data_IF_160154381835
#
_entry.id   IF_160154381835
#
_cell.length_a   1.000
_cell.length_b   1.000
_cell.length_c   1.000
_cell.angle_alpha   90.00
_cell.angle_beta   90.00
_cell.angle_gamma   90.00
#
_symmetry.space_group_name_H-M   'P 1'
#
loop_
_entity.id
_entity.type
_entity.pdbx_description
1 polymer ?
#
# COMPACT_ATOMS: atom_id res chain seq x y z
N UNK A 1 -26.43 -4.92 -3.80
CA UNK A 1 -25.80 -6.09 -3.33
C UNK A 1 -25.75 -7.13 -3.42
N UNK A 2 -24.43 -7.79 -4.99
CA UNK A 2 -24.37 -9.23 -5.32
C UNK A 2 -23.86 -10.45 -4.73
N UNK A 3 -22.79 -9.99 -4.77
CA UNK A 3 -20.96 -10.49 -3.86
C UNK A 3 -21.42 -10.80 -2.62
N UNK A 4 -21.26 -9.88 -1.56
CA UNK A 4 -21.71 -10.32 -0.33
C UNK A 4 -23.16 -10.54 0.31
N UNK A 5 -24.44 -10.61 -0.33
CA UNK A 5 -25.63 -11.43 -0.25
C UNK A 5 -25.18 -12.88 -0.35
N UNK A 6 -24.46 -13.07 -1.53
CA UNK A 6 -23.93 -14.56 -1.31
C UNK A 6 -22.69 -14.80 -1.24
N UNK A 7 -22.49 -14.90 -0.30
CA UNK A 7 -20.77 -14.90 0.43
C UNK A 7 -21.00 -16.54 1.08
N UNK A 8 -22.18 -17.35 1.18
CA UNK A 8 -22.30 -18.44 1.57
C UNK A 8 -21.69 -19.48 0.69
N UNK A 9 -21.44 -19.35 -0.81
CA UNK A 9 -21.30 -19.76 -1.85
C UNK A 9 -19.91 -19.75 -2.01
N UNK A 10 -18.81 -18.88 -1.37
CA UNK A 10 -17.67 -18.95 -1.26
C UNK A 10 -16.71 -20.35 -1.24
N UNK A 11 -16.01 -20.97 -2.12
CA UNK A 11 -15.06 -21.59 -1.29
C UNK A 11 -13.74 -21.64 -1.36
N UNK A 12 -12.94 -21.87 0.33
CA UNK A 12 -11.45 -21.52 0.30
C UNK A 12 -10.87 -22.75 -0.12
N UNK A 13 -10.13 -22.82 -1.28
CA UNK A 13 -9.21 -23.57 -1.92
C UNK A 13 -7.98 -24.12 -0.68
N UNK A 14 -7.59 -24.87 -0.66
CA UNK A 14 -6.20 -25.32 0.29
C UNK A 14 -5.13 -24.26 0.36
N UNK A 15 -5.01 -23.79 -0.85
CA UNK A 15 -3.56 -23.28 -0.94
C UNK A 15 -3.75 -21.83 -0.12
N UNK A 16 -5.18 -21.49 -0.58
CA UNK A 16 -5.91 -20.08 0.12
C UNK A 16 -5.87 -20.18 1.21
N UNK A 17 -6.21 -21.24 1.58
CA UNK A 17 -6.11 -21.22 3.53
C UNK A 17 -4.78 -21.62 4.30
N UNK A 18 -3.75 -21.97 3.26
CA UNK A 18 -2.52 -22.30 3.83
C UNK A 18 -1.60 -20.75 3.95
N UNK A 19 -2.15 -20.01 2.67
CA UNK A 19 -1.39 -19.00 2.98
C UNK A 19 -2.33 -17.39 3.89
N UNK A 20 -3.58 -17.68 4.24
CA UNK A 20 -3.97 -16.87 4.97
C UNK A 20 -3.88 -17.65 6.65
N UNK A 21 -3.21 -18.69 6.90
CA UNK A 21 -2.39 -19.37 8.12
C UNK A 21 -1.43 -18.61 8.05
N UNK A 22 -0.24 -18.56 7.32
CA UNK A 22 0.68 -17.78 7.54
C UNK A 22 0.75 -16.30 7.66
N UNK A 23 0.18 -15.91 7.03
CA UNK A 23 -0.61 -14.48 6.86
C UNK A 23 -0.97 -13.71 8.37
N UNK A 24 -2.06 -14.52 9.02
CA UNK A 24 -2.27 -14.51 10.17
C UNK A 24 -1.65 -14.53 11.51
N UNK A 25 -0.23 -15.79 11.53
CA UNK A 25 0.73 -15.75 12.43
C UNK A 25 1.71 -14.67 12.27
N UNK A 26 1.51 -14.12 10.39
CA UNK A 26 2.78 -12.90 10.46
C UNK A 26 2.02 -11.74 11.29
N UNK A 27 0.88 -11.75 10.95
CA UNK A 27 -0.37 -10.15 11.85
C UNK A 27 0.07 -10.60 13.39
N UNK A 28 0.53 -11.58 13.95
CA UNK A 28 0.52 -12.02 15.49
C UNK A 28 1.69 -10.98 15.81
N UNK A 29 2.64 -10.52 14.83
CA UNK A 29 4.33 -9.86 14.99
C UNK A 29 3.92 -8.72 15.35
N UNK A 30 2.91 -7.71 14.87
CA UNK A 30 2.53 -6.57 14.64
C UNK A 30 3.18 -5.94 15.89
N UNK A 31 2.52 -6.37 17.10
CA UNK A 31 2.87 -5.50 18.27
C UNK A 31 4.32 -5.71 18.30
N UNK A 32 5.17 -6.22 18.20
CA UNK A 32 7.03 -6.67 18.10
C UNK A 32 6.89 -5.42 17.21
N UNK A 33 6.48 -4.99 16.01
CA UNK A 33 7.17 -3.91 15.14
C UNK A 33 6.64 -2.88 15.68
N UNK A 34 5.56 -2.49 16.30
CA UNK A 34 5.39 -1.30 16.96
C UNK A 34 5.82 -0.78 17.95
N UNK A 35 6.44 -2.19 18.77
CA UNK A 35 7.61 -0.98 20.34
C UNK A 35 8.92 -1.21 19.65
N UNK A 36 8.87 -2.07 18.33
CA UNK A 36 10.81 -1.95 17.68
C UNK A 36 10.84 -0.73 17.60
N UNK A 37 9.67 -0.03 16.54
CA UNK A 37 9.83 1.00 15.52
C UNK A 37 9.40 2.20 16.45
N UNK A 38 8.75 2.45 17.73
CA UNK A 38 8.16 3.24 18.47
C UNK A 38 9.10 4.80 18.50
N UNK A 39 10.15 4.50 18.36
CA UNK A 39 10.77 5.87 18.55
C UNK A 39 10.69 6.85 17.33
N UNK A 40 10.96 6.19 16.20
CA UNK A 40 10.89 6.52 14.78
C UNK A 40 9.90 6.51 13.85
N UNK A 41 8.77 6.31 14.87
CA UNK A 41 7.36 5.96 13.88
C UNK A 41 7.48 7.26 12.49
N UNK A 42 7.71 8.38 13.24
CA UNK A 42 7.37 9.59 11.99
C UNK A 42 8.03 9.55 11.16
N UNK A 43 9.54 8.79 11.12
CA UNK A 43 10.20 8.41 10.38
C UNK A 43 10.06 7.94 9.04
N UNK A 44 9.52 6.80 9.22
CA UNK A 44 8.82 5.45 8.73
C UNK A 44 7.24 5.82 8.16
N UNK A 45 6.50 6.69 8.73
CA UNK A 45 5.33 6.76 8.16
C UNK A 45 5.64 8.30 7.00
N UNK A 46 6.52 9.04 6.85
CA UNK A 46 6.97 9.80 6.53
C UNK A 46 7.20 9.24 4.98
N UNK A 47 8.12 8.36 5.29
CA UNK A 47 9.13 7.35 4.17
C UNK A 47 7.75 6.55 3.79
N UNK A 48 7.33 6.16 3.83
CA UNK A 48 5.67 4.72 3.76
C UNK A 48 4.60 5.77 2.80
N UNK A 49 4.72 7.08 3.50
CA UNK A 49 3.97 8.20 2.59
C UNK A 49 4.33 8.60 1.24
N UNK A 50 5.75 9.13 1.21
CA UNK A 50 6.38 9.00 0.35
C UNK A 50 6.59 7.80 -1.11
N UNK A 51 6.91 7.17 -0.52
CA UNK A 51 6.25 5.29 -1.42
C UNK A 51 5.35 5.55 -1.89
N UNK A 52 4.48 5.00 -1.03
CA UNK A 52 2.63 5.45 -1.50
C UNK A 52 2.45 6.18 -2.63
N UNK A 53 2.75 7.72 -2.63
CA UNK A 53 2.79 8.33 -3.47
C UNK A 53 3.17 8.36 -4.70
N UNK A 54 4.63 7.73 -4.58
CA UNK A 54 5.08 7.37 -5.66
C UNK A 54 4.52 6.29 -6.66
N UNK A 55 4.24 5.30 -6.13
CA UNK A 55 3.58 4.32 -6.35
C UNK A 55 2.14 4.28 -7.13
N UNK A 56 1.51 5.48 -6.45
CA UNK A 56 0.53 5.97 -7.35
C UNK A 56 0.34 6.73 -8.10
N UNK A 57 1.50 7.36 -8.81
CA UNK A 57 1.54 8.00 -10.31
C UNK A 57 1.83 6.92 -11.01
N UNK A 58 2.11 6.19 -10.66
CA UNK A 58 2.52 4.81 -11.94
C UNK A 58 1.13 4.26 -11.30
N UNK A 59 0.44 4.04 -10.83
CA UNK A 59 -1.12 3.30 -10.78
C UNK A 59 -1.59 3.76 -11.58
N UNK A 60 -2.14 5.38 -11.96
CA UNK A 60 -2.98 6.03 -12.13
C UNK A 60 -2.42 6.43 -13.46
N UNK A 61 -0.99 6.38 -13.84
CA UNK A 61 -0.63 6.89 -15.33
C UNK A 61 -0.54 8.41 -15.37
N UNK A 62 0.11 9.04 -14.62
CA UNK A 62 0.22 10.16 -14.31
C UNK A 62 1.56 10.75 -14.71
N UNK A 63 1.64 11.51 -15.85
CA UNK A 63 2.27 11.86 -16.38
C UNK A 63 2.78 13.17 -16.18
N UNK A 64 3.98 12.25 -15.61
CA UNK A 64 5.67 13.43 -14.58
C UNK A 64 6.59 13.18 -14.74
N UNK A 65 7.76 13.84 -14.49
CA UNK A 65 8.83 13.34 -14.44
C UNK A 65 9.54 13.04 -13.47
N UNK A 66 10.65 12.23 -13.44
CA UNK A 66 10.75 11.56 -12.16
C UNK A 66 11.38 12.51 -10.72
N UNK A 67 12.13 13.98 -11.35
CA UNK A 67 12.47 15.02 -10.81
C UNK A 67 11.30 15.49 -10.17
N UNK A 68 10.21 15.72 -10.91
CA UNK A 68 9.43 16.38 -10.17
C UNK A 68 8.08 15.24 -8.94
N UNK A 69 8.10 14.35 -9.47
CA UNK A 69 7.29 13.06 -8.45
C UNK A 69 8.44 12.91 -7.42
N UNK A 70 9.27 12.94 -7.19
CA UNK A 70 10.29 12.95 -5.66
C UNK A 70 9.78 14.66 -5.48
N UNK A 71 9.71 15.00 -5.97
CA UNK A 71 9.45 16.79 -5.27
C UNK A 71 8.40 16.33 -4.37
N UNK A 72 7.28 16.21 -5.48
CA UNK A 72 5.95 16.33 -4.48
C UNK A 72 5.46 14.95 -4.13
N UNK A 73 6.39 14.08 -3.50
CA UNK A 73 6.02 12.95 -2.55
C UNK A 73 6.90 13.42 -1.61
N UNK A 74 8.32 14.34 -1.15
CA UNK A 74 8.19 14.54 0.15
C UNK A 74 8.16 16.18 0.25
N UNK A 75 7.76 16.72 -0.54
CA UNK A 75 7.12 18.36 -0.17
C UNK A 75 5.91 18.57 -0.59
N UNK A 76 5.17 19.64 0.26
CA UNK A 76 3.93 20.27 -0.09
C UNK A 76 4.28 21.09 -1.37
N UNK A 77 3.63 21.12 -2.28
CA UNK A 77 3.65 22.07 -3.73
C UNK A 77 2.41 22.51 -3.98
N UNK A 78 2.45 23.80 -5.33
CA UNK A 78 1.54 23.96 -5.88
C UNK A 78 1.62 22.76 -7.23
N UNK A 79 0.56 22.81 -7.49
CA UNK A 79 0.03 22.05 -8.74
C UNK A 79 -0.33 23.00 -9.88
N UNK A 80 0.60 22.35 -10.88
CA UNK A 80 0.55 23.34 -11.81
C UNK A 80 -0.59 23.25 -13.28
N UNK A 81 -0.89 21.83 -13.31
CA UNK A 81 -1.61 21.14 -14.09
C UNK A 81 -2.64 20.03 -13.34
N UNK A 82 -3.90 19.46 -13.84
CA UNK A 82 -4.86 19.19 -13.66
C UNK A 82 -4.13 17.35 -12.72
N UNK A 83 -2.86 17.05 -13.39
CA UNK A 83 -2.06 15.92 -13.45
C UNK A 83 -1.75 16.21 -11.55
N UNK A 84 -1.04 17.15 -11.59
CA UNK A 84 -0.35 17.41 -10.33
C UNK A 84 -0.99 17.97 -9.00
N UNK A 85 -2.61 18.68 -9.65
CA UNK A 85 -3.82 18.41 -8.69
C UNK A 85 -4.19 17.09 -8.29
N UNK A 86 -4.31 16.50 -9.09
CA UNK A 86 -4.63 14.89 -8.88
C UNK A 86 -4.29 14.08 -7.67
N UNK A 87 -2.89 14.33 -8.47
CA UNK A 87 -1.73 13.68 -7.39
C UNK A 87 -1.95 15.02 -5.61
N UNK A 88 -2.03 15.79 -5.79
CA UNK A 88 -2.45 16.38 -5.08
C UNK A 88 -3.40 15.72 -3.84
N UNK A 89 -4.61 15.61 -4.27
CA UNK A 89 -5.63 15.43 -3.78
C UNK A 89 -5.02 13.85 -3.20
N UNK A 90 -4.67 13.24 -4.04
CA UNK A 90 -4.26 11.64 -3.51
C UNK A 90 -3.43 11.66 -2.32
N UNK A 91 -2.23 12.45 -2.48
CA UNK A 91 -1.61 12.56 -1.53
C UNK A 91 -1.88 12.96 -0.15
N UNK A 92 -2.77 14.09 -0.20
CA UNK A 92 -3.77 14.44 0.66
C UNK A 92 -4.65 13.50 1.66
N UNK A 93 -5.50 12.31 0.76
CA UNK A 93 -5.97 11.37 0.94
C UNK A 93 -5.27 10.21 1.46
N UNK A 94 -3.84 9.77 1.35
CA UNK A 94 -2.89 9.26 1.70
C UNK A 94 -2.43 9.49 3.11
N UNK A 95 -2.34 10.77 2.79
CA UNK A 95 -1.67 11.21 4.40
C UNK A 95 -2.76 10.91 5.36
N UNK A 96 -4.21 11.11 5.16
CA UNK A 96 -5.21 11.66 6.11
C UNK A 96 -5.62 9.46 6.50
N UNK A 97 -5.48 9.37 5.69
CA UNK A 97 -5.73 7.37 5.99
C UNK A 97 -4.35 7.12 6.78
N UNK A 98 -3.24 7.35 6.62
CA UNK A 98 -1.89 7.58 7.39
C UNK A 98 -1.98 7.43 9.40
N UNK A 99 -2.63 8.92 9.10
CA UNK A 99 -3.32 9.45 10.65
C UNK A 99 -4.62 9.04 10.82
N UNK A 100 -5.23 8.52 10.37
CA UNK A 100 -6.63 8.20 11.20
C UNK A 100 -7.39 6.73 10.90
N UNK A 101 -6.47 6.05 10.64
CA UNK A 101 -6.58 4.57 10.32
C UNK A 101 -7.49 4.13 11.40
N UNK A 102 -6.78 4.19 12.32
CA UNK A 102 -7.18 3.39 13.61
C UNK A 102 -8.60 4.03 13.82
N UNK A 103 -9.37 4.94 13.80
CA UNK A 103 -10.37 5.28 14.30
C UNK A 103 -11.55 5.85 12.74
N UNK A 104 -11.06 4.89 11.74
CA UNK A 104 -11.82 4.75 10.89
C UNK A 104 -13.51 3.82 10.64
N UNK A 105 -14.36 4.28 10.31
CA UNK A 105 -15.82 4.00 10.51
C UNK A 105 -15.85 3.81 9.30
N UNK A 106 -16.56 2.46 8.43
CA UNK A 106 -17.21 2.71 7.49
C UNK A 106 -18.20 3.01 7.84
N UNK A 107 -18.17 4.64 6.61
CA UNK A 107 -19.94 5.04 6.87
C UNK A 107 -20.13 5.86 5.50
N UNK A 108 -21.41 6.34 4.89
CA UNK A 108 -21.18 7.02 3.50
C UNK A 108 -20.74 7.95 3.58
N UNK A 109 -21.21 8.67 4.38
CA UNK A 109 -20.53 10.22 4.50
C UNK A 109 -18.73 9.96 3.66
N UNK A 110 -18.00 8.61 4.62
CA UNK A 110 -16.92 8.31 4.91
C UNK A 110 -16.29 8.57 2.85
N UNK A 111 -17.28 7.60 2.53
CA UNK A 111 -17.36 7.77 0.77
C UNK A 111 -17.44 8.70 0.54
N UNK A 112 -18.33 9.66 0.91
CA UNK A 112 -18.71 10.68 0.37
C UNK A 112 -17.31 12.37 0.21
N UNK A 113 -16.75 11.85 1.65
CA UNK A 113 -15.63 12.40 2.51
C UNK A 113 -14.58 12.73 1.26
N UNK A 114 -14.49 11.20 1.14
CA UNK A 114 -12.99 10.89 -0.29
C UNK A 114 -13.34 11.13 -1.50
N UNK A 115 -14.86 11.27 -2.38
CA UNK A 115 -15.09 11.75 -3.41
C UNK A 115 -14.41 13.43 -3.76
N UNK A 116 -15.57 14.04 -2.15
CA UNK A 116 -15.01 15.69 -2.18
C UNK A 116 -13.43 16.04 -2.36
N UNK A 117 -12.68 14.73 -1.53
CA UNK A 117 -11.35 15.24 -1.47
C UNK A 117 -10.48 14.94 -2.82
N UNK A 118 -11.06 13.91 -3.48
CA UNK A 118 -10.40 13.29 -4.65
C UNK A 118 -10.85 14.61 -5.80
N UNK A 119 -12.18 15.34 -6.17
CA UNK A 119 -12.49 16.27 -6.66
C UNK A 119 -12.27 17.78 -6.70
N UNK A 120 -11.58 17.90 -5.54
CA UNK A 120 -11.26 18.82 -5.03
C UNK A 120 -10.47 19.92 -5.86
N UNK A 121 -10.96 21.02 -6.59
CA UNK A 121 -10.00 22.25 -7.78
C UNK A 121 -9.42 21.16 -8.95
N UNK A 122 -10.09 20.00 -9.56
CA UNK A 122 -9.96 18.89 -10.42
C UNK A 122 -11.20 18.43 -10.97
N UNK A 123 -11.97 17.78 -10.63
CA UNK A 123 -13.19 17.45 -11.05
C UNK A 123 -14.05 17.78 -10.22
N UNK A 124 -15.75 17.81 -10.36
CA UNK A 124 -16.84 17.18 -9.52
C UNK A 124 -17.16 15.86 -9.87
N UNK A 125 -17.26 15.32 -8.61
CA UNK A 125 -17.60 13.67 -8.01
C UNK A 125 -18.78 13.84 -7.54
N UNK A 126 -19.87 12.91 -8.36
CA UNK A 126 -21.48 13.11 -7.53
C UNK A 126 -21.73 11.38 -7.42
N UNK A 127 -22.76 11.29 -6.65
CA UNK A 127 -23.31 10.14 -6.81
C UNK A 127 -24.29 9.79 -7.97
N UNK A 128 -24.29 9.29 -8.77
CA UNK A 128 -24.67 8.37 -9.77
C UNK A 128 -26.41 8.06 -9.27
N UNK A 129 -27.08 8.55 -10.38
CA UNK A 129 -28.85 7.96 -10.22
C UNK A 129 -28.76 7.06 -11.46
N UNK A 130 -28.78 5.91 -10.62
CA UNK A 130 -29.51 4.63 -11.59
C UNK A 130 -30.86 4.45 -11.94
N UNK A 131 -31.11 4.63 -13.13
CA UNK A 131 -32.98 4.08 -13.20
C UNK A 131 -33.40 2.72 -13.12
N UNK A 132 -34.34 2.70 -12.48
CA UNK A 132 -34.82 1.62 -12.33
C UNK A 132 -35.87 0.71 -13.38
N UNK A 133 -35.35 0.17 -13.88
CA UNK A 133 -35.61 -0.47 -14.84
C UNK A 133 -37.00 -1.65 -14.43
N UNK A 134 -38.07 -1.51 -14.06
CA UNK A 134 -38.89 -1.64 -13.81
C UNK A 134 -39.69 -2.48 -15.49
N UNK A 135 -39.37 -3.79 -16.30
CA UNK A 135 -39.29 -4.63 -16.93
C UNK A 135 -41.04 -4.45 -17.60
N UNK A 136 -41.68 -3.76 -17.37
CA UNK A 136 -42.97 -3.47 -18.30
C UNK A 136 -43.40 -1.79 -19.06
N UNK A 137 -44.04 -2.27 -19.80
CA UNK A 137 -44.48 -0.73 -20.49
C UNK A 137 -44.57 0.49 -20.36
N UNK A 138 -44.96 0.49 -19.11
CA UNK A 138 -44.56 1.81 -18.08
C UNK A 138 -43.95 2.15 -17.29
N UNK A 139 -42.51 2.34 -17.94
CA UNK A 139 -41.23 2.42 -17.11
C UNK A 139 -41.52 3.68 -16.48
N UNK A 140 -41.93 3.34 -14.83
CA UNK A 140 -42.31 5.16 -14.34
C UNK A 140 -40.22 5.30 -14.18
N UNK A 141 -40.52 6.53 -14.18
CA UNK A 141 -38.79 7.26 -14.10
C UNK A 141 -38.60 7.05 -12.77
N UNK A 142 -38.52 6.07 -11.96
CA UNK A 142 -37.81 6.09 -10.57
C UNK A 142 -36.32 5.96 -10.64
N UNK A 143 -35.58 6.73 -9.81
CA UNK A 143 -34.05 6.89 -10.21
C UNK A 143 -33.86 6.20 -8.68
N UNK A 144 -33.29 5.19 -8.72
CA UNK A 144 -32.61 4.99 -7.46
C UNK A 144 -31.25 5.77 -6.83
N UNK A 145 -31.15 6.02 -5.77
CA UNK A 145 -29.80 7.03 -5.15
C UNK A 145 -29.10 5.82 -4.99
N UNK A 146 -27.42 5.74 -5.84
CA UNK A 146 -26.45 5.52 -4.95
C UNK A 146 -26.09 5.40 -4.04
N UNK A 147 -26.61 6.44 -3.42
CA UNK A 147 -26.08 6.50 -1.42
C UNK A 147 -26.97 5.60 -0.62
N UNK A 148 -28.44 5.57 -1.36
CA UNK A 148 -29.22 4.39 -0.29
C UNK A 148 -28.57 3.47 -0.44
N UNK A 149 -27.96 2.74 -1.84
CA UNK A 149 -27.26 1.18 -1.85
C UNK A 149 -26.19 1.26 -1.09
N UNK A 150 -25.13 2.51 -1.36
CA UNK A 150 -23.88 1.95 -0.55
C UNK A 150 -24.62 2.22 0.70
N UNK A 151 -25.71 2.76 1.59
CA UNK A 151 -25.93 2.51 3.12
C UNK A 151 -26.41 1.06 3.31
N UNK A 152 -26.95 0.11 2.59
CA UNK A 152 -27.16 -1.08 2.44
C UNK A 152 -26.35 -2.16 2.72
N UNK A 153 -25.28 -1.43 1.87
CA UNK A 153 -24.16 -2.24 1.52
C UNK A 153 -23.17 -2.25 2.65
N UNK A 154 -23.54 -1.01 3.31
CA UNK A 154 -22.36 -1.41 4.70
C UNK A 154 -23.29 -1.86 5.96
N UNK A 155 -24.27 -1.48 5.92
CA UNK A 155 -25.17 -2.38 6.74
C UNK A 155 -24.91 -3.68 6.38
N UNK A 156 -25.10 -4.16 5.45
CA UNK A 156 -24.75 -5.82 5.04
C UNK A 156 -23.68 -6.20 5.40
N UNK A 157 -22.40 -5.53 4.99
CA UNK A 157 -21.16 -5.49 5.80
C UNK A 157 -20.59 -5.76 7.01
N UNK A 158 -21.81 -4.02 7.73
CA UNK A 158 -21.37 -4.93 9.07
C UNK A 158 -22.11 -6.38 9.96
N UNK A 159 -22.94 -6.39 9.63
CA UNK A 159 -23.92 -7.29 9.66
C UNK A 159 -22.95 -8.56 9.55
N UNK A 160 -22.93 -9.06 8.63
CA UNK A 160 -22.04 -10.18 8.34
C UNK A 160 -20.23 -10.30 8.93
N UNK A 161 -20.03 -9.03 9.46
CA UNK A 161 -18.68 -9.03 10.45
C UNK A 161 -19.19 -9.21 11.58
N UNK A 162 -20.35 -8.95 12.22
CA UNK A 162 -21.00 -9.05 13.59
C UNK A 162 -21.19 -10.97 13.43
N UNK A 163 -21.48 -11.52 12.37
CA UNK A 163 -21.82 -13.00 12.20
C UNK A 163 -20.85 -14.29 12.87
N UNK A 164 -19.45 -13.29 12.37
CA UNK A 164 -18.34 -13.70 12.61
C UNK A 164 -17.90 -15.37 12.29
N UNK A 165 -18.78 -15.55 10.46
CA UNK A 165 -19.08 -16.68 10.16
C UNK A 165 -17.75 -16.72 8.89
N UNK A 166 -17.65 -15.49 8.19
CA UNK A 166 -16.49 -14.88 7.05
C UNK A 166 -15.26 -14.71 7.81
N UNK A 167 -14.44 -14.74 6.94
CA UNK A 167 -12.60 -14.03 7.45
C UNK A 167 -13.17 -12.53 6.68
N UNK A 168 -12.31 -11.86 7.39
CA UNK A 168 -12.68 -10.25 7.64
C UNK A 168 -12.32 -9.49 5.99
N UNK A 169 -10.75 -9.62 5.45
CA UNK A 169 -10.49 -9.64 4.46
C UNK A 169 -11.19 -10.54 3.19
N UNK A 170 -11.73 -11.40 3.02
CA UNK A 170 -12.47 -11.91 2.14
C UNK A 170 -14.18 -10.82 2.51
N UNK A 171 -14.65 -10.33 3.48
CA UNK A 171 -15.71 -9.52 3.18
C UNK A 171 -15.36 -8.33 2.81
N UNK A 172 -13.91 -7.48 2.81
CA UNK A 172 -13.82 -6.49 2.70
C UNK A 172 -13.71 -6.50 0.93
N UNK A 173 -13.12 -7.52 0.09
CA UNK A 173 -12.72 -7.93 -0.97
C UNK A 173 -14.15 -7.98 -1.69
N UNK A 174 -15.39 -8.29 -0.90
CA UNK A 174 -16.74 -8.42 -1.44
C UNK A 174 -17.30 -7.56 -1.33
N UNK A 175 -16.73 -6.41 -0.43
CA UNK A 175 -17.72 -5.36 -0.27
C UNK A 175 -17.07 -4.83 -1.71
N UNK A 176 -15.59 -4.33 -1.82
CA UNK A 176 -15.02 -3.79 -3.30
C UNK A 176 -15.62 -4.23 -4.47
N UNK A 177 -15.69 -5.50 -4.55
CA UNK A 177 -16.84 -5.83 -6.19
C UNK A 177 -17.65 -5.24 -5.70
N UNK A 178 -18.60 -5.41 -4.67
CA UNK A 178 -19.79 -4.93 -5.13
C UNK A 178 -19.63 -3.30 -5.26
N UNK A 179 -19.43 -2.46 -4.30
CA UNK A 179 -19.00 -1.16 -4.83
C UNK A 179 -18.69 -0.59 -5.98
N UNK A 180 -17.73 -1.12 -6.56
CA UNK A 180 -17.26 -1.46 -7.86
C UNK A 180 -18.48 -0.87 -9.15
N UNK A 181 -19.40 -2.16 -9.19
CA UNK A 181 -20.41 -2.58 -9.83
C UNK A 181 -21.57 -2.14 -9.48
N UNK A 182 -22.13 -1.49 -8.23
CA UNK A 182 -22.87 -0.51 -8.15
C UNK A 182 -22.96 0.83 -9.16
N UNK A 183 -21.45 1.47 -9.33
CA UNK A 183 -20.98 2.53 -9.89
C UNK A 183 -21.59 3.65 -9.29
N UNK A 184 -21.10 4.03 -7.90
CA UNK A 184 -21.49 4.36 -6.58
C UNK A 184 -21.27 6.04 -6.77
N UNK A 185 -20.03 6.30 -7.47
CA UNK A 185 -19.85 7.80 -7.76
C UNK A 185 -19.75 7.71 -9.62
N UNK A 186 -20.38 8.83 -9.90
CA UNK A 186 -19.80 9.06 -11.47
C UNK A 186 -18.52 9.31 -12.14
N UNK A 187 -17.53 9.50 -11.29
CA UNK A 187 -16.51 9.68 -11.79
C UNK A 187 -15.44 9.03 -10.66
N UNK A 188 -13.68 8.33 -10.88
CA UNK A 188 -13.09 8.10 -10.02
C UNK A 188 -13.72 6.88 -9.10
N UNK A 189 -14.61 6.11 -9.43
CA UNK A 189 -15.28 4.84 -8.39
C UNK A 189 -14.24 4.07 -7.94
N UNK A 190 -13.85 3.52 -9.44
CA UNK A 190 -12.45 2.65 -8.63
C UNK A 190 -11.25 3.28 -7.88
N UNK A 191 -11.46 4.23 -8.04
CA UNK A 191 -10.12 5.04 -6.77
C UNK A 191 -10.54 5.23 -5.78
N UNK A 192 -12.10 5.62 -5.98
CA UNK A 192 -12.76 6.09 -4.37
C UNK A 192 -12.81 4.36 -3.64
N UNK A 193 -13.04 2.84 -4.74
CA UNK A 193 -13.06 2.23 -3.70
C UNK A 193 -11.80 1.56 -3.53
N UNK A 194 -10.79 1.58 -4.25
CA UNK A 194 -9.44 0.87 -3.49
C UNK A 194 -8.89 2.05 -2.52
N UNK A 195 -9.31 3.84 -2.39
CA UNK A 195 -8.89 3.92 -1.04
C UNK A 195 -9.49 3.20 0.25
N UNK A 196 -10.81 3.28 0.09
CA UNK A 196 -11.84 2.55 0.99
C UNK A 196 -11.40 1.40 1.23
N UNK A 197 -11.18 0.24 0.32
CA UNK A 197 -10.68 -1.12 0.62
C UNK A 197 -9.02 -0.84 1.52
N UNK A 198 -8.25 0.46 0.84
CA UNK A 198 -6.84 0.47 1.64
C UNK A 198 -6.88 0.68 2.85
N UNK A 199 -7.91 1.55 3.49
CA UNK A 199 -8.31 1.79 4.74
C UNK A 199 -8.72 0.83 5.57
N UNK A 200 -9.83 0.11 4.81
CA UNK A 200 -10.24 -1.01 5.87
C UNK A 200 -9.19 -1.97 6.14
N UNK A 201 -8.62 -2.31 5.26
CA UNK A 201 -6.89 -3.17 5.08
C UNK A 201 -6.18 -2.70 6.06
N UNK A 202 -5.84 -1.75 6.06
CA UNK A 202 -5.22 -1.10 7.20
C UNK A 202 -5.83 -0.36 8.69
N UNK A 203 -7.04 -0.65 8.65
CA UNK A 203 -7.13 -0.49 10.08
C UNK A 203 -7.14 -2.43 10.58
N UNK A 204 -7.24 -3.26 9.79
CA UNK A 204 -6.89 -4.40 9.81
C UNK A 204 -5.41 -5.15 10.30
N UNK A 205 -4.55 -4.37 9.24
CA UNK A 205 -3.10 -4.62 9.35
C UNK A 205 -2.95 -3.58 9.71
N UNK A 206 -2.30 -2.80 10.35
CA UNK A 206 -1.50 -1.57 10.50
C UNK A 206 -0.36 -1.61 10.21
N UNK A 207 0.25 -2.42 9.52
CA UNK A 207 1.85 -2.61 9.39
C UNK A 207 1.75 -1.68 8.03
N UNK A 208 1.38 -1.09 7.67
CA UNK A 208 1.04 0.10 6.52
C UNK A 208 1.09 1.05 6.35
N UNK A 209 1.87 1.36 7.98
CA UNK A 209 2.71 2.67 8.61
C UNK A 209 3.71 2.60 8.34
N UNK A 210 4.59 1.54 8.26
CA UNK A 210 5.85 1.11 7.64
C UNK A 210 6.76 0.83 6.57
N UNK A 211 5.74 -0.21 6.15
CA UNK A 211 5.36 -0.40 4.57
C UNK A 211 4.83 0.03 3.83
N UNK A 212 4.94 0.12 2.05
CA UNK A 212 3.98 0.95 1.28
C UNK A 212 2.70 -0.09 0.68
N UNK A 213 1.83 -0.01 1.07
CA UNK A 213 0.62 -0.92 0.26
C UNK A 213 0.54 -1.09 -1.18
N UNK A 214 0.54 0.27 -1.78
CA UNK A 214 0.39 0.54 -3.53
C UNK A 214 1.98 0.33 -4.14
N UNK A 215 2.95 -0.45 -3.42
CA UNK A 215 4.32 -0.70 -3.84
C UNK A 215 3.64 -2.14 -4.32
N UNK A 216 3.27 -2.58 -3.33
CA UNK A 216 2.85 -4.15 -3.55
C UNK A 216 1.58 -4.37 -4.75
N UNK A 217 0.59 -3.25 -4.44
CA UNK A 217 -0.44 -3.38 -5.36
C UNK A 217 -0.36 -3.03 -6.65
N UNK A 218 0.89 -2.05 -6.95
CA UNK A 218 1.07 -2.08 -8.17
C UNK A 218 2.09 -3.12 -8.67
N UNK A 219 2.60 -4.22 -8.07
CA UNK A 219 3.24 -5.31 -8.82
C UNK A 219 2.36 -5.90 -9.47
N UNK A 220 1.33 -6.61 -8.06
CA UNK A 220 -0.19 -7.55 -8.39
C UNK A 220 -1.49 -6.35 -9.51
N UNK A 221 -0.98 -5.00 -9.85
CA UNK A 221 -1.73 -4.76 -10.88
C UNK A 221 -2.44 -5.52 -11.96
N UNK A 222 -1.23 -6.13 -12.68
CA UNK A 222 -2.16 -6.91 -13.86
C UNK A 222 -3.16 -8.00 -12.91
N UNK A 223 -2.77 -9.16 -12.33
CA UNK A 223 -3.32 -10.37 -12.09
C UNK A 223 -4.33 -9.88 -11.31
N UNK A 224 -4.49 -8.70 -10.50
CA UNK A 224 -6.14 -7.93 -9.90
C UNK A 224 -6.36 -7.56 -10.79
N UNK A 225 -6.18 -7.18 -11.96
CA UNK A 225 -7.26 -6.58 -12.80
C UNK A 225 -7.86 -8.11 -13.16
N UNK A 226 -7.43 -8.90 -13.98
CA UNK A 226 -7.68 -10.18 -14.06
C UNK A 226 -8.76 -10.72 -13.05
N UNK A 227 -8.09 -11.08 -11.97
CA UNK A 227 -9.10 -11.57 -10.87
C UNK A 227 -10.45 -10.07 -10.77
N UNK A 228 -10.25 -9.25 -10.63
CA UNK A 228 -11.74 -8.38 -10.83
C UNK A 228 -12.67 -8.54 -11.80
N UNK A 229 -12.30 -8.56 -13.36
CA UNK A 229 -12.96 -8.81 -14.46
C UNK A 229 -13.33 -9.82 -14.15
N UNK A 230 -12.88 -11.17 -13.86
CA UNK A 230 -13.88 -12.32 -13.44
C UNK A 230 -14.73 -12.34 -12.60
N UNK A 231 -14.58 -11.53 -11.00
CA UNK A 231 -15.28 -11.45 -10.38
C UNK A 231 -16.65 -10.35 -10.61
N UNK A 232 -16.57 -9.70 -11.83
CA UNK A 232 -17.46 -8.48 -12.69
C UNK A 232 -18.29 -9.29 -13.66
N UNK A 233 -17.71 -10.16 -14.23
CA UNK A 233 -18.82 -11.20 -14.71
C UNK A 233 -19.96 -11.32 -14.87
N UNK A 234 -19.81 -12.18 -13.62
CA UNK A 234 -20.89 -12.72 -13.04
C UNK A 234 -21.78 -12.12 -12.27
N UNK A 235 -21.53 -11.21 -11.64
CA UNK A 235 -21.69 -10.10 -10.85
C UNK A 235 -23.61 -9.80 -11.22
N UNK A 236 -23.93 -9.54 -11.89
CA UNK A 236 -25.17 -9.05 -12.32
C UNK A 236 -25.93 -10.49 -12.32
N UNK A 237 -25.70 -11.79 -12.17
CA UNK A 237 -25.89 -12.74 -12.39
C UNK A 237 -26.18 -13.37 -10.48
N UNK A 238 -25.36 -12.55 -9.86
CA UNK A 238 -25.39 -12.96 -8.25
C UNK A 238 -24.54 -14.13 -8.12
N UNK A 239 -23.57 -14.90 -9.04
CA UNK A 239 -22.54 -15.41 -9.45
C UNK A 239 -21.14 -15.19 -9.13
N UNK A 240 -20.74 -14.04 -8.58
CA UNK A 240 -19.49 -13.15 -8.50
C UNK A 240 -18.39 -14.06 -8.01
N UNK A 241 -17.06 -14.52 -8.55
CA UNK A 241 -16.32 -15.05 -8.23
C UNK A 241 -14.99 -14.32 -7.52
N UNK A 242 -15.38 -13.69 -6.30
CA UNK A 242 -14.54 -13.36 -5.39
C UNK A 242 -12.74 -13.98 -5.46
N UNK A 243 -13.12 -15.15 -5.08
CA UNK A 243 -11.73 -15.88 -4.22
C UNK A 243 -10.36 -16.08 -5.46
N UNK A 244 -10.15 -15.87 -6.30
CA UNK A 244 -8.51 -15.19 -6.95
C UNK A 244 -8.67 -14.07 -6.48
N UNK A 245 -9.04 -12.48 -6.13
CA UNK A 245 -8.91 -11.39 -5.84
C UNK A 245 -9.17 -11.70 -4.27
N UNK A 246 -9.30 -12.15 -3.68
CA UNK A 246 -9.11 -12.30 -2.20
C UNK A 246 -7.82 -12.62 -1.89
N UNK A 247 -7.30 -13.73 -2.38
CA UNK A 247 -6.30 -14.69 -2.83
C UNK A 247 -4.78 -13.41 -2.77
N UNK A 248 -5.48 -12.54 -4.18
CA UNK A 248 -4.11 -11.61 -4.55
C UNK A 248 -3.75 -10.45 -3.15
N UNK A 249 -5.25 -10.26 -2.46
CA UNK A 249 -5.43 -9.47 -1.57
C UNK A 249 -4.22 -10.11 0.00
N UNK A 250 -4.48 -11.47 -0.10
CA UNK A 250 -3.33 -11.83 0.70
C UNK A 250 -2.38 -12.12 0.26
N UNK A 251 -1.96 -12.09 -0.91
CA UNK A 251 -0.25 -12.26 -1.56
C UNK A 251 0.07 -10.70 -0.64
N UNK A 252 -0.65 -9.73 -1.26
CA UNK A 252 -0.06 -8.10 -1.03
C UNK A 252 0.24 -8.17 0.23
N UNK A 253 -0.61 -8.87 1.10
CA UNK A 253 -0.72 -8.80 2.74
C UNK A 253 0.74 -9.27 3.55
N UNK A 254 1.03 -10.28 2.85
CA UNK A 254 1.99 -11.26 2.95
C UNK A 254 2.99 -10.61 2.29
N UNK A 255 3.39 -10.63 1.34
CA UNK A 255 4.25 -9.49 0.97
C UNK A 255 5.28 -8.23 2.28
N UNK A 256 3.94 -7.78 2.23
CA UNK A 256 3.56 -6.69 3.10
C UNK A 256 3.97 -6.79 4.46
N UNK A 257 3.91 -8.27 5.26
CA UNK A 257 4.74 -8.67 6.00
C UNK A 257 6.33 -8.91 6.16
N UNK A 258 6.04 -9.43 4.62
CA UNK A 258 7.72 -10.15 4.52
C UNK A 258 8.52 -9.02 4.72
N UNK A 259 8.09 -7.94 3.87
CA UNK A 259 9.24 -6.41 4.21
C UNK A 259 9.18 -6.16 5.47
N UNK A 260 8.22 -5.71 5.97
CA UNK A 260 8.43 -5.30 7.54
C UNK A 260 9.45 -6.28 8.18
N UNK A 261 9.38 -7.53 8.05
CA UNK A 261 10.29 -8.44 8.71
C UNK A 261 11.57 -8.03 8.44
N UNK A 262 11.80 -8.04 7.44
CA UNK A 262 13.52 -7.76 6.65
C UNK A 262 13.73 -5.97 7.53
N UNK A 263 13.21 -5.38 7.53
CA UNK A 263 12.81 -4.06 7.49
C UNK A 263 13.79 -3.82 9.40
N UNK A 264 12.28 -4.90 10.16
CA UNK A 264 12.72 -5.60 11.18
C UNK A 264 14.25 -5.97 11.71
N UNK A 265 14.59 -7.46 11.19
CA UNK A 265 15.95 -7.84 11.11
C UNK A 265 16.90 -6.25 10.87
N UNK A 266 17.00 -5.93 9.80
CA UNK A 266 18.01 -4.83 9.75
C UNK A 266 18.01 -3.97 11.03
N UNK A 267 17.01 -3.28 10.99
CA UNK A 267 17.10 -2.32 12.55
C UNK A 267 17.50 -2.64 13.33
N UNK A 268 16.97 -4.18 13.81
CA UNK A 268 17.79 -4.54 14.87
C UNK A 268 18.87 -4.71 14.97
N UNK A 269 20.21 -5.79 13.76
CA UNK A 269 21.02 -5.20 13.40
C UNK A 269 21.83 -3.64 13.57
N UNK A 270 20.91 -3.02 13.26
CA UNK A 270 21.17 -1.58 13.02
C UNK A 270 21.71 -1.33 14.13
N UNK A 271 20.85 -1.40 15.66
CA UNK A 271 21.11 -0.69 16.84
C UNK A 271 21.70 -1.16 17.46
N UNK A 272 22.14 -2.58 17.21
CA UNK A 272 23.19 -2.89 17.76
C UNK A 272 24.46 -2.61 17.47
N UNK A 273 25.07 -2.07 16.49
CA UNK A 273 26.39 -1.80 15.72
C UNK A 273 25.86 0.17 16.07
N UNK A 274 27.42 0.52 16.91
CA UNK A 274 27.65 1.85 16.59
C UNK A 274 26.97 2.71 14.90
N UNK A 275 26.37 3.64 15.18
CA UNK A 275 25.69 4.19 13.87
C UNK A 275 27.01 4.53 12.60
N UNK A 276 27.96 4.78 12.91
CA UNK A 276 28.87 4.86 11.88
C UNK A 276 29.57 3.44 11.09
N UNK A 277 29.57 2.29 12.01
CA UNK A 277 29.49 1.06 11.78
C UNK A 277 28.47 0.94 10.65
N UNK A 278 27.34 0.66 11.16
CA UNK A 278 25.98 0.32 10.24
C UNK A 278 25.97 0.90 9.12
N UNK A 279 25.87 1.98 8.95
CA UNK A 279 26.21 2.88 7.55
C UNK A 279 27.02 2.29 6.54
N UNK A 280 28.29 2.14 7.31
CA UNK A 280 29.39 1.19 6.47
C UNK A 280 29.29 0.10 5.83
N UNK A 281 28.42 -0.91 7.29
CA UNK A 281 28.32 -2.26 6.20
C UNK A 281 27.14 -2.41 5.57
N UNK A 282 26.58 -1.65 5.19
CA UNK A 282 25.21 -1.40 3.54
C UNK A 282 25.93 -0.54 2.87
N UNK A 283 27.09 0.02 3.43
CA UNK A 283 27.55 1.18 1.92
C UNK A 283 28.52 -0.23 1.05
N UNK A 284 29.33 -1.20 2.07
CA UNK A 284 30.22 -2.59 1.51
C UNK A 284 29.81 -3.40 1.02
N UNK A 285 28.17 -3.62 1.11
CA UNK A 285 26.93 -4.81 1.00
C UNK A 285 26.58 -4.36 -0.65
N UNK A 286 26.50 -3.28 -1.10
CA UNK A 286 25.93 -3.04 -2.12
C UNK A 286 26.52 -4.11 -3.11
N UNK A 287 25.95 -3.97 -4.14
CA UNK A 287 26.30 -4.98 -5.39
C UNK A 287 27.18 -3.50 -6.71
N UNK A 288 28.02 -3.34 -6.14
CA UNK A 288 28.94 -2.24 -6.98
C UNK A 288 28.60 -1.30 -6.61
N UNK A 289 27.55 -0.78 -6.92
CA UNK A 289 27.16 0.74 -7.61
C UNK A 289 25.93 0.85 -6.20
N UNK A 290 26.02 2.16 -5.84
CA UNK A 290 24.85 3.05 -4.89
C UNK A 290 24.51 4.51 -5.13
N UNK A 291 23.96 4.84 -4.54
CA UNK A 291 23.54 6.41 -4.47
C UNK A 291 22.94 6.69 -3.33
N UNK A 292 23.11 7.73 -2.89
CA UNK A 292 23.08 8.55 -1.94
C UNK A 292 20.92 8.11 -1.25
N UNK A 293 20.32 7.74 -2.15
CA UNK A 293 18.74 7.81 -2.10
C UNK A 293 18.62 6.14 -1.94
N UNK A 294 19.35 5.16 -2.36
CA UNK A 294 19.76 4.02 -1.88
C UNK A 294 19.37 3.70 -0.39
N UNK A 295 20.75 4.52 0.37
CA UNK A 295 21.21 4.50 1.49
C UNK A 295 20.12 5.23 2.50
N UNK A 296 19.11 6.18 1.94
CA UNK A 296 17.74 6.51 2.26
C UNK A 296 16.91 5.58 2.69
N UNK A 297 16.57 4.80 1.96
CA UNK A 297 15.65 3.58 1.50
C UNK A 297 16.28 2.37 2.41
N UNK A 298 17.37 2.26 2.30
CA UNK A 298 17.89 1.22 3.51
C UNK A 298 17.65 1.91 5.38
N UNK A 299 18.13 3.18 5.28
CA UNK A 299 18.39 3.68 6.60
C UNK A 299 17.82 5.03 6.61
N UNK A 300 15.88 5.18 6.67
CA UNK A 300 15.56 6.02 6.67
C UNK A 300 15.59 7.04 7.72
N UNK A 301 16.12 6.28 8.94
CA UNK A 301 16.45 7.28 10.25
C UNK A 301 17.96 7.48 10.61
N UNK A 302 18.60 7.81 9.56
CA UNK A 302 19.74 8.31 9.51
C UNK A 302 19.80 9.70 8.75
N UNK A 303 20.21 10.69 9.48
CA UNK A 303 19.78 12.04 9.26
C UNK A 303 21.26 12.31 7.84
N UNK A 304 20.84 13.32 6.80
CA UNK A 304 21.42 13.27 6.01
C UNK A 304 22.48 13.80 6.18
N UNK A 305 23.29 14.25 7.03
CA UNK A 305 24.68 14.88 7.33
C UNK A 305 25.17 14.04 8.13
N UNK A 306 24.67 13.00 9.08
CA UNK A 306 25.55 11.68 8.62
C UNK A 306 25.98 10.14 8.08
N UNK A 307 25.02 10.51 6.37
CA UNK A 307 24.79 9.78 5.38
C UNK A 307 26.31 10.87 4.89
N UNK A 308 26.44 11.92 4.97
CA UNK A 308 27.64 12.49 4.12
C UNK A 308 28.74 12.32 5.32
N UNK A 309 28.29 12.54 6.13
CA UNK A 309 29.82 12.30 6.98
C UNK A 309 30.60 10.66 6.78
N UNK A 310 29.91 9.90 6.78
CA UNK A 310 30.09 8.33 6.49
C UNK A 310 30.56 8.36 5.37
N UNK A 311 29.83 8.65 4.32
CA UNK A 311 30.32 8.60 2.96
C UNK A 311 31.93 9.20 2.93
N UNK A 312 31.93 10.13 3.43
CA UNK A 312 33.07 11.15 3.50
C UNK A 312 34.43 10.67 3.89
N UNK A 313 34.35 9.89 5.60
CA UNK A 313 35.01 9.11 6.08
C UNK A 313 35.58 7.70 4.69
N UNK A 314 34.26 7.36 4.59
CA UNK A 314 34.68 5.85 3.57
C UNK A 314 35.80 6.25 2.25
N UNK A 315 35.37 7.89 1.79
CA UNK A 315 36.23 8.15 0.65
C UNK A 315 37.40 7.97 0.95
N UNK A 316 37.82 9.09 2.06
CA UNK A 316 38.78 9.39 2.47
C UNK A 316 39.99 7.80 2.80
N UNK A 317 39.08 7.08 3.33
CA UNK A 317 39.79 5.43 3.93
C UNK A 317 40.09 4.24 2.69
N UNK A 318 39.66 5.18 1.51
CA UNK A 318 39.78 4.39 0.10
C UNK A 318 38.87 3.32 -0.09
N UNK A 319 37.59 3.17 0.52
CA UNK A 319 36.83 2.36 0.51
C UNK A 319 35.78 2.12 -0.66
N UNK A 320 35.23 3.71 -0.99
CA UNK A 320 35.06 3.98 -2.33
C UNK A 320 34.97 5.12 -2.50
N UNK A 321 34.57 5.17 -3.65
CA UNK A 321 34.82 6.46 -4.98
C UNK A 321 33.85 6.74 -5.20
N UNK A 322 33.27 8.30 -5.44
CA UNK A 322 32.04 8.58 -6.31
C UNK A 322 32.33 8.57 -7.94
N UNK A 323 31.66 8.06 -8.73
CA UNK A 323 31.47 7.76 -10.09
C UNK A 323 30.79 9.56 -10.37
N UNK A 324 31.07 10.51 -10.37
CA UNK A 324 30.77 11.86 -10.97
C UNK A 324 30.91 12.85 -9.73
N UNK A 325 30.63 13.75 -10.11
CA UNK A 325 30.23 15.16 -9.28
C UNK A 325 29.43 15.92 -9.38
N UNK A 326 28.33 16.02 -8.45
CA UNK A 326 27.27 16.41 -8.50
C UNK A 326 26.34 15.76 -7.06
N UNK A 327 25.05 16.39 -7.07
CA UNK A 327 24.52 15.95 -5.64
C UNK A 327 23.63 14.65 -6.00
N UNK A 328 23.39 14.36 -7.57
CA UNK A 328 23.30 13.05 -7.97
C UNK A 328 24.32 12.03 -8.06
N UNK A 329 25.71 11.66 -7.40
CA UNK A 329 26.74 11.05 -8.30
C UNK A 329 26.29 9.82 -7.34
N UNK A 330 26.55 8.48 -8.02
CA UNK A 330 26.99 7.25 -7.80
C UNK A 330 28.27 7.60 -7.08
N UNK A 331 28.04 6.09 -6.34
CA UNK A 331 29.27 6.05 -5.56
C UNK A 331 29.79 4.45 -6.04
N UNK A 332 30.54 3.82 -6.12
CA UNK A 332 30.87 2.77 -6.02
C UNK A 332 31.87 2.09 -5.03
N UNK A 333 31.97 0.93 -4.89
CA UNK A 333 32.43 0.06 -3.32
C UNK A 333 33.87 -0.32 -4.12
N UNK A 334 35.27 -0.26 -3.96
CA UNK A 334 36.24 -0.41 -4.05
C UNK A 334 37.04 -2.02 -3.72
N UNK A 335 36.51 -1.98 -2.27
CA UNK A 335 37.00 -3.06 -1.47
C UNK A 335 35.96 -4.31 -2.25
N UNK A 336 37.06 -5.73 -2.66
CA UNK A 336 36.23 -6.68 -2.54
C UNK A 336 36.58 -7.46 -1.21
N UNK A 337 34.83 -7.72 -1.28
CA UNK A 337 34.67 -8.65 -0.21
C UNK A 337 35.58 -10.19 -0.48
N UNK A 338 36.63 -10.41 0.04
CA UNK A 338 37.46 -11.88 0.13
C UNK A 338 35.83 -12.32 1.33
N UNK A 339 35.23 -13.21 1.04
CA UNK A 339 34.72 -13.88 1.64
C UNK A 339 35.61 -14.66 2.39
N UNK A 340 35.97 -14.42 3.76
CA UNK A 340 36.52 -15.40 4.82
C UNK A 340 35.23 -16.08 5.29
N UNK A 341 35.38 -17.19 4.52
CA UNK A 341 34.57 -18.25 4.90
C UNK A 341 36.03 -19.04 5.63
N UNK A 342 35.69 -18.65 6.89
CA UNK A 342 36.39 -19.60 8.09
C UNK A 342 35.59 -20.75 8.65
N UNK A 343 35.32 -21.21 7.75
CA UNK A 343 35.28 -22.63 7.93
C UNK A 343 35.74 -23.11 9.34
N UNK A 344 34.58 -23.17 10.30
CA UNK A 344 33.83 -23.85 11.46
C UNK A 344 34.51 -24.93 11.28
N UNK A 345 35.71 -25.59 11.67
CA UNK A 345 36.06 -26.97 11.51
C UNK A 345 35.38 -27.47 12.89
N UNK A 346 34.66 -27.87 12.89
CA UNK A 346 33.29 -28.81 13.83
C UNK A 346 34.14 -29.94 14.12
N UNK A 347 35.49 -30.44 13.29
CA UNK A 347 36.29 -31.85 13.90
C UNK A 347 38.20 -31.12 14.22
N UNK A 348 37.69 -30.61 15.64
CA UNK A 348 39.29 -30.60 16.05
C UNK A 348 38.54 -31.51 17.43
N UNK A 349 39.81 -32.56 17.89
CA UNK A 349 39.61 -33.35 19.34
C UNK A 349 38.79 -34.56 19.13
#
# INVERSE_FOLDING_TARGET
MKALANINRLQVRNETLMLLLDLYESKGKTFYYDDLFSKEIDAFTNNTLEKDVTELVKILKIDLTEARIKLCSKRDFVPKNKDEQLLLNVKRIVDRIQKSYNSFELITNEAQELSKMLGKDHTSINWTKNKIDEGGLLASNKFRLTREDLEQLIVQYKKLVKEKKYELTTLITNFYVDFINMKIFDNYNELIALMLLYTMLFQTFPIFKYVSFFHYFAKYQEPWQYALNQANYNWASQFSQTDNLTEIVYKILMDSYNEIDEIAHQYEFERNLNKSDNLENTILKFKRLFSKEDLREAHPTVSDSTINRTLQRLRDERKIMPIGSGRSSKWQVLVDQEKDFSQISIFDE
#
